data_IF_913642665958
#
_entry.id   IF_913642665958
#
_cell.length_a   1.000
_cell.length_b   1.000
_cell.length_c   1.000
_cell.angle_alpha   90.00
_cell.angle_beta   90.00
_cell.angle_gamma   90.00
#
_symmetry.space_group_name_H-M   'P 1'
#
loop_
_entity.id
_entity.type
_entity.pdbx_description
1 polymer ?
#
# COMPACT_ATOMS: atom_id res chain seq x y z
N UNK A 1 6.66 22.03 1.85
CA UNK A 1 5.13 22.55 1.98
C UNK A 1 5.04 20.86 3.31
N UNK A 2 3.82 21.36 3.27
CA UNK A 2 3.09 20.26 4.20
C UNK A 2 2.88 18.77 3.38
N UNK A 3 2.98 17.82 3.98
CA UNK A 3 2.67 16.59 3.50
C UNK A 3 1.71 15.85 4.00
N UNK A 4 0.51 14.84 3.69
CA UNK A 4 -0.06 13.98 4.62
C UNK A 4 0.68 12.95 4.69
N UNK A 5 0.79 12.03 5.49
CA UNK A 5 1.99 11.29 5.83
C UNK A 5 0.99 9.77 6.38
N UNK A 6 1.05 8.79 5.13
CA UNK A 6 -0.36 8.10 5.03
C UNK A 6 0.82 6.76 4.77
N UNK A 7 0.02 5.78 5.94
CA UNK A 7 0.70 4.15 5.77
C UNK A 7 -0.52 3.42 4.95
N UNK A 8 0.04 2.23 4.25
CA UNK A 8 -0.35 1.36 3.78
C UNK A 8 -0.40 -0.02 4.75
N UNK A 9 -1.74 -0.32 5.35
CA UNK A 9 -1.90 -1.93 5.11
C UNK A 9 -2.09 -2.96 3.95
N UNK A 10 -1.70 -3.50 3.22
CA UNK A 10 -1.87 -4.36 2.03
C UNK A 10 -1.35 -3.72 1.15
N UNK A 11 -0.14 -4.00 0.24
CA UNK A 11 0.25 -3.84 -0.94
C UNK A 11 -0.18 -4.00 -2.25
N UNK A 12 -1.60 -4.17 -1.98
CA UNK A 12 -2.50 -5.04 -3.43
C UNK A 12 -2.80 -4.03 -4.20
N UNK A 13 -3.54 -4.56 -5.22
CA UNK A 13 -3.95 -3.64 -6.53
C UNK A 13 -4.34 -2.37 -6.05
N UNK A 14 -5.29 -2.27 -5.15
CA UNK A 14 -5.92 -0.77 -4.80
C UNK A 14 -4.38 0.20 -4.34
N UNK A 15 -3.41 -0.15 -3.74
CA UNK A 15 -2.38 0.49 -3.51
C UNK A 15 -1.50 1.10 -4.26
N UNK A 16 -1.15 0.03 -5.17
CA UNK A 16 -0.85 0.32 -6.76
C UNK A 16 -1.23 1.20 -7.46
N UNK A 17 -2.68 1.35 -7.37
CA UNK A 17 -3.54 2.45 -8.23
C UNK A 17 -3.45 3.37 -7.42
N UNK A 18 -3.37 3.46 -6.07
CA UNK A 18 -3.11 4.87 -5.60
C UNK A 18 -1.77 5.83 -5.50
N UNK A 19 -1.12 5.03 -5.63
CA UNK A 19 0.45 5.33 -5.51
C UNK A 19 0.68 5.40 -6.92
N UNK A 20 0.51 5.18 -8.09
CA UNK A 20 0.33 5.36 -9.17
C UNK A 20 -0.37 6.84 -9.40
N UNK A 21 -1.70 6.64 -9.02
CA UNK A 21 -2.66 7.88 -9.03
C UNK A 21 -2.33 9.54 -8.20
N UNK A 22 -1.47 9.16 -7.15
CA UNK A 22 -0.59 10.57 -6.63
C UNK A 22 0.82 10.75 -7.65
N UNK A 23 1.46 10.09 -8.50
CA UNK A 23 2.53 10.50 -9.32
C UNK A 23 1.53 11.03 -10.48
N UNK A 24 0.63 10.51 -10.70
CA UNK A 24 0.14 10.63 -12.00
C UNK A 24 -0.73 12.29 -11.86
N UNK A 25 -1.55 12.18 -10.78
CA UNK A 25 -2.16 13.56 -10.86
C UNK A 25 -1.37 14.56 -10.59
N UNK A 26 0.22 14.62 -9.93
CA UNK A 26 1.39 15.88 -9.62
C UNK A 26 1.23 16.70 -10.43
N UNK A 27 1.29 16.31 -11.94
CA UNK A 27 1.82 16.98 -12.53
C UNK A 27 0.39 18.03 -13.53
N UNK A 28 -0.70 17.67 -13.08
CA UNK A 28 -1.96 19.06 -13.35
C UNK A 28 -2.03 19.08 -14.79
N UNK A 29 -1.38 18.54 -15.71
CA UNK A 29 -1.34 18.09 -17.29
C UNK A 29 -2.95 17.16 -17.57
N UNK A 30 -2.69 16.10 -17.16
CA UNK A 30 -4.18 15.37 -16.63
C UNK A 30 -5.58 16.24 -16.66
N UNK A 31 -5.42 16.46 -17.53
CA UNK A 31 -7.24 17.46 -17.68
C UNK A 31 -8.27 17.27 -17.14
N UNK A 32 -8.27 15.87 -16.56
CA UNK A 32 -9.57 16.08 -16.16
C UNK A 32 -9.90 15.28 -14.82
N UNK A 33 -9.58 15.37 -13.72
CA UNK A 33 -9.53 14.78 -12.56
C UNK A 33 -10.95 13.73 -12.36
N UNK A 34 -10.25 12.84 -13.82
CA UNK A 34 -11.07 11.10 -13.31
C UNK A 34 -11.45 10.90 -12.29
N UNK A 35 -12.58 10.71 -11.89
CA UNK A 35 -12.85 9.73 -10.66
C UNK A 35 -12.40 10.82 -9.12
N UNK A 36 -11.94 11.86 -9.54
CA UNK A 36 -11.68 12.91 -8.10
C UNK A 36 -13.29 14.14 -8.14
N UNK A 37 -13.81 14.04 -7.40
CA UNK A 37 -14.81 14.91 -7.20
C UNK A 37 -14.17 16.43 -7.29
N UNK A 38 -13.31 16.30 -6.11
CA UNK A 38 -12.32 17.56 -5.90
C UNK A 38 -10.62 17.31 -6.00
N UNK A 39 -10.32 17.92 -6.99
CA UNK A 39 -8.72 17.88 -7.19
C UNK A 39 -7.84 18.62 -6.01
N UNK A 40 -8.77 19.16 -5.18
CA UNK A 40 -8.09 19.95 -4.17
C UNK A 40 -9.40 20.23 -3.17
N UNK A 41 -8.71 19.59 -1.85
CA UNK A 41 -9.91 19.55 -0.57
C UNK A 41 -8.70 20.22 0.45
N UNK A 42 -9.32 21.09 0.61
CA UNK A 42 -8.81 21.84 1.77
C UNK A 42 -7.51 22.78 1.53
N UNK A 43 -6.96 22.93 0.45
CA UNK A 43 -5.84 23.09 -0.12
C UNK A 43 -4.83 21.70 -0.43
N UNK A 44 -5.53 20.66 -0.09
CA UNK A 44 -4.33 19.33 -0.30
C UNK A 44 -4.78 18.74 -1.45
N UNK A 45 -3.69 18.51 -2.77
CA UNK A 45 -3.98 17.59 -3.60
C UNK A 45 -3.82 16.45 -3.49
N UNK A 46 -3.57 15.38 -4.44
CA UNK A 46 -3.51 14.22 -4.67
C UNK A 46 -1.57 14.07 -4.68
N UNK A 47 -0.96 14.62 -4.76
CA UNK A 47 0.54 14.72 -4.71
C UNK A 47 1.02 15.61 -3.00
N UNK A 48 0.25 15.47 -2.69
CA UNK A 48 0.51 16.06 -1.23
C UNK A 48 0.36 14.75 -0.39
N UNK A 49 -0.35 13.71 -0.68
CA UNK A 49 0.11 12.10 -0.09
C UNK A 49 1.50 12.02 -0.05
N UNK A 50 1.94 11.14 0.93
CA UNK A 50 3.42 10.82 1.39
C UNK A 50 3.40 9.10 1.65
N UNK A 51 3.83 8.45 1.10
CA UNK A 51 3.55 7.39 1.91
C UNK A 51 4.83 7.15 2.66
N UNK A 52 4.69 6.89 4.21
CA UNK A 52 5.86 6.78 5.13
C UNK A 52 6.13 5.68 5.38
N UNK A 53 5.15 4.23 5.19
CA UNK A 53 5.21 2.93 5.63
C UNK A 53 4.39 2.07 4.93
N UNK A 54 4.37 0.71 4.75
CA UNK A 54 3.80 0.14 4.04
C UNK A 54 4.19 -1.40 4.81
N UNK A 55 3.14 -2.17 4.61
CA UNK A 55 3.53 -3.54 5.29
C UNK A 55 2.28 -4.17 4.70
N UNK A 56 2.96 -5.83 4.21
CA UNK A 56 2.56 -6.73 3.33
C UNK A 56 2.95 -8.13 3.86
N UNK A 57 2.40 -9.22 3.69
CA UNK A 57 2.71 -10.36 3.99
C UNK A 57 3.27 -11.29 2.68
N UNK A 58 3.32 -11.12 1.67
CA UNK A 58 3.65 -11.20 0.54
C UNK A 58 5.69 -11.37 -0.12
N UNK A 59 5.97 -12.38 -0.03
CA UNK A 59 6.83 -12.62 -0.40
C UNK A 59 8.27 -12.05 -1.18
N UNK A 60 7.17 -11.44 -2.47
CA UNK A 60 7.78 -10.89 -3.41
C UNK A 60 7.77 -9.31 -2.99
N UNK A 61 7.30 -8.95 -1.84
CA UNK A 61 6.97 -7.42 -1.20
C UNK A 61 7.55 -7.29 -0.73
N UNK A 62 7.33 -7.92 0.52
CA UNK A 62 8.19 -7.96 1.73
C UNK A 62 10.07 -7.33 1.86
N UNK A 63 10.69 -6.66 2.11
CA UNK A 63 11.62 -6.52 2.08
C UNK A 63 12.38 -5.30 0.69
N UNK A 64 11.34 -4.99 -0.50
CA UNK A 64 11.26 -4.60 -1.19
C UNK A 64 11.13 -2.93 -0.99
N UNK A 65 12.01 -2.15 -2.05
CA UNK A 65 11.24 -0.55 -1.99
C UNK A 65 9.67 -0.83 -2.76
N UNK A 66 9.11 0.41 -1.87
CA UNK A 66 7.94 0.63 -2.33
C UNK A 66 7.12 0.39 -3.61
N UNK A 67 7.39 1.51 -4.64
CA UNK A 67 7.79 1.77 -5.66
C UNK A 67 7.84 0.29 -6.91
N UNK A 68 8.64 -0.44 -6.31
CA UNK A 68 8.42 -1.95 -6.78
C UNK A 68 8.06 -3.09 -6.50
N UNK A 69 7.67 -3.40 -5.13
CA UNK A 69 6.85 -3.79 -4.45
C UNK A 69 5.21 -3.78 -4.99
N UNK A 70 5.01 -2.46 -5.56
CA UNK A 70 3.24 -2.38 -6.01
C UNK A 70 3.06 -3.01 -7.40
N UNK A 71 4.02 -2.99 -8.43
CA UNK A 71 4.01 -4.37 -9.47
C UNK A 71 4.27 -5.28 -9.10
N UNK A 72 4.71 -6.15 -8.29
CA UNK A 72 4.80 -7.19 -7.71
C UNK A 72 3.68 -8.24 -7.98
N UNK A 73 3.97 -9.42 -8.55
CA UNK A 73 2.54 -10.49 -8.52
C UNK A 73 2.38 -10.52 -6.92
N UNK A 74 0.85 -10.85 -6.76
CA UNK A 74 -0.02 -11.12 -7.76
C UNK A 74 -0.61 -10.02 -8.07
N UNK A 75 -0.38 -8.74 -7.77
CA UNK A 75 -0.90 -7.40 -8.28
C UNK A 75 -0.84 -7.55 -10.22
N UNK A 76 -1.96 -6.92 -10.56
CA UNK A 76 -2.18 -7.08 -11.93
C UNK A 76 -3.24 -6.11 -12.60
N UNK A 77 -3.38 -4.84 -11.25
CA UNK A 77 -3.90 -3.52 -11.80
C UNK A 77 -3.17 -3.16 -13.01
N UNK A 78 -4.21 -2.15 -14.14
CA UNK A 78 -3.26 -1.35 -15.02
C UNK A 78 -2.30 -0.99 -14.36
N UNK A 79 -1.07 -0.32 -15.39
CA UNK A 79 -0.18 0.57 -15.20
C UNK A 79 -0.64 1.78 -16.01
N UNK A 80 -0.53 2.63 -15.24
CA UNK A 80 -0.73 4.11 -16.10
C UNK A 80 0.27 4.89 -15.25
N UNK A 81 0.86 5.02 -14.68
CA UNK A 81 1.63 5.69 -13.97
C UNK A 81 3.05 4.49 -13.75
N UNK A 82 3.77 4.21 -14.60
CA UNK A 82 5.20 3.02 -14.48
C UNK A 82 6.32 3.90 -14.07
N UNK A 83 6.97 4.97 -14.14
CA UNK A 83 7.75 6.17 -12.88
C UNK A 83 7.38 6.22 -12.09
N UNK A 84 7.59 5.37 -10.70
CA UNK A 84 7.65 6.77 -9.60
C UNK A 84 8.99 6.93 -8.78
N UNK A 85 8.41 8.21 -7.94
CA UNK A 85 9.61 8.55 -7.71
C UNK A 85 10.04 7.30 -6.39
N UNK A 86 11.62 7.53 -5.74
CA UNK A 86 12.24 6.13 -4.75
C UNK A 86 11.35 7.12 -3.21
N UNK A 87 10.26 6.49 -2.80
CA UNK A 87 10.02 6.84 -1.64
C UNK A 87 10.75 6.13 -0.27
N UNK A 88 11.77 5.60 -0.44
CA UNK A 88 12.51 5.19 0.85
C UNK A 88 11.63 4.65 1.88
N UNK A 89 10.77 4.03 1.57
CA UNK A 89 9.69 3.25 2.14
C UNK A 89 9.92 1.89 1.67
N UNK A 90 10.62 0.91 2.49
CA UNK A 90 10.52 -0.16 2.50
C UNK A 90 9.66 -1.31 3.02
N UNK A 91 8.78 -2.10 2.00
CA UNK A 91 7.91 -3.01 2.93
C UNK A 91 8.06 -3.79 3.62
N UNK A 92 7.39 -3.84 5.07
CA UNK A 92 7.83 -4.14 6.43
C UNK A 92 6.69 -5.66 6.24
N UNK A 93 7.19 -6.26 7.24
CA UNK A 93 6.48 -7.79 7.35
C UNK A 93 5.73 -7.66 8.03
N UNK A 94 4.32 -7.78 8.02
CA UNK A 94 3.10 -7.56 8.79
C UNK A 94 2.62 -9.16 9.50
N UNK A 95 2.00 -9.07 10.65
CA UNK A 95 1.81 -9.94 11.37
C UNK A 95 0.70 -10.72 9.91
N UNK A 96 0.47 -12.05 9.71
CA UNK A 96 -0.33 -12.85 9.00
C UNK A 96 -1.75 -12.88 9.66
N UNK A 97 -1.58 -12.89 10.12
CA UNK A 97 -3.11 -13.31 11.18
C UNK A 97 -3.75 -13.94 10.75
N UNK A 98 -5.13 -13.68 10.10
CA UNK A 98 -6.39 -14.35 9.41
C UNK A 98 -6.40 -13.74 7.78
N UNK A 99 -4.91 -12.73 7.49
CA UNK A 99 -5.25 -12.51 5.97
C UNK A 99 -4.66 -13.04 5.04
N UNK A 100 -4.27 -14.58 5.30
CA UNK A 100 -4.51 -15.54 3.78
C UNK A 100 -4.92 -16.47 4.32
N UNK A 101 -6.06 -16.36 2.86
CA UNK A 101 -7.12 -17.39 3.17
C UNK A 101 -6.70 -18.62 3.26
N UNK A 102 -7.24 -19.97 3.61
CA UNK A 102 -6.91 -21.28 3.45
C UNK A 102 -6.41 -21.83 1.83
N UNK A 103 -7.48 -21.33 1.10
CA UNK A 103 -7.54 -21.70 -0.21
C UNK A 103 -6.63 -21.14 -1.20
N UNK A 104 -6.13 -19.98 -0.61
CA UNK A 104 -5.17 -19.49 -1.72
C UNK A 104 -4.13 -20.65 -1.49
N UNK A 105 -3.82 -21.32 -1.59
CA UNK A 105 -2.94 -22.93 -1.28
C UNK A 105 -3.08 -23.49 -2.64
N UNK A 106 -4.52 -23.23 -3.10
CA UNK A 106 -4.82 -24.02 -4.22
C UNK A 106 -5.03 -23.06 -5.24
N UNK A 107 -4.37 -22.29 -5.50
CA UNK A 107 -4.15 -21.37 -6.72
C UNK A 107 -2.48 -20.92 -6.96
N UNK A 108 -2.30 -20.77 -8.10
CA UNK A 108 -0.25 -20.86 -9.01
C UNK A 108 -0.08 -19.66 -8.04
N UNK A 109 1.25 -19.37 -7.85
CA UNK A 109 2.07 -18.64 -6.98
C UNK A 109 1.63 -17.13 -7.83
N UNK A 110 1.74 -17.57 -8.82
CA UNK A 110 1.35 -15.82 -9.26
C UNK A 110 -0.19 -14.89 -9.56
N UNK A 111 -1.16 -15.77 -8.56
CA UNK A 111 -2.65 -15.31 -8.45
C UNK A 111 -2.96 -15.57 -7.23
N UNK A 112 -1.69 -15.99 -6.42
CA UNK A 112 -2.19 -15.47 -4.30
C UNK A 112 -1.09 -15.32 -3.61
N UNK A 113 -1.39 -15.28 -2.60
CA UNK A 113 -0.47 -14.48 -1.76
C UNK A 113 0.59 -16.06 -1.43
N UNK A 114 1.77 -15.49 -1.03
CA UNK A 114 2.62 -16.32 -0.06
C UNK A 114 3.48 -15.56 0.82
N UNK A 115 3.24 -16.19 1.81
CA UNK A 115 3.93 -15.51 3.29
C UNK A 115 5.39 -15.54 3.31
N UNK A 116 6.05 -14.24 3.62
CA UNK A 116 7.72 -14.15 3.47
C UNK A 116 8.22 -14.59 4.76
N UNK A 117 9.46 -15.46 4.59
CA UNK A 117 10.25 -15.89 5.66
C UNK A 117 10.75 -15.01 6.67
N UNK A 118 9.96 -13.91 6.91
CA UNK A 118 10.55 -12.85 7.83
C UNK A 118 9.88 -12.56 9.47
N UNK A 119 10.32 -12.05 10.36
CA UNK A 119 9.46 -11.82 11.49
C UNK A 119 8.54 -10.78 11.34
N UNK A 120 7.20 -11.21 12.04
CA UNK A 120 6.55 -9.37 11.74
C UNK A 120 7.51 -8.43 12.58
N UNK A 121 7.15 -7.48 11.86
CA UNK A 121 7.36 -6.05 13.05
C UNK A 121 6.23 -5.59 13.95
N UNK A 122 6.69 -5.16 14.52
CA UNK A 122 5.60 -4.06 16.05
C UNK A 122 5.05 -3.38 14.96
N UNK A 123 3.89 -3.40 14.51
CA UNK A 123 3.12 -2.29 13.60
C UNK A 123 2.89 -1.15 14.37
N UNK A 124 2.50 -1.15 15.67
CA UNK A 124 2.33 0.06 16.35
C UNK A 124 3.75 0.88 16.51
N UNK A 125 4.51 0.65 16.77
CA UNK A 125 5.62 1.55 16.77
C UNK A 125 6.54 1.55 15.76
N UNK A 126 6.13 1.15 14.29
CA UNK A 126 6.43 1.10 12.94
C UNK A 126 5.31 2.44 12.52
N UNK A 127 4.43 2.30 13.39
CA UNK A 127 3.53 3.94 12.46
C UNK A 127 4.05 4.46 13.35
N UNK A 128 4.35 4.37 14.80
CA UNK A 128 4.66 6.11 15.60
C UNK A 128 6.17 6.65 15.01
N UNK A 129 7.29 5.89 14.45
CA UNK A 129 8.33 5.65 14.10
C UNK A 129 8.38 6.76 13.18
N UNK A 130 7.38 6.41 11.81
CA UNK A 130 7.12 6.80 10.89
C UNK A 130 6.57 8.24 10.67
N UNK A 131 5.46 8.28 12.07
CA UNK A 131 4.90 9.42 11.82
C UNK A 131 3.64 9.83 11.25
N UNK A 132 3.35 8.17 10.84
CA UNK A 132 2.24 8.57 9.93
C UNK A 132 0.80 9.13 10.79
N UNK A 133 0.14 9.74 10.03
CA UNK A 133 -0.98 10.18 10.49
C UNK A 133 -2.46 9.93 9.73
N UNK A 134 -2.26 9.09 8.79
CA UNK A 134 -3.69 8.08 8.43
C UNK A 134 -2.50 6.81 8.14
N UNK A 135 -3.56 5.81 8.06
CA UNK A 135 -3.73 4.57 7.92
C UNK A 135 -4.58 4.05 7.14
N UNK A 136 -4.44 3.56 6.19
CA UNK A 136 -4.94 2.97 4.97
C UNK A 136 -5.03 1.33 4.76
N UNK A 137 -6.22 0.51 5.43
CA UNK A 137 -6.54 -0.95 5.22
C UNK A 137 -7.13 -1.13 3.83
N UNK A 138 -6.11 -1.83 3.10
CA UNK A 138 -6.62 -2.78 1.75
C UNK A 138 -6.22 -4.18 2.04
N UNK A 139 -6.69 -4.77 3.51
CA UNK A 139 -6.22 -6.17 3.77
C UNK A 139 -7.45 -7.01 2.90
N UNK A 140 -7.33 -8.44 2.64
CA UNK A 140 -8.49 -8.73 2.15
C UNK A 140 -9.59 -9.03 2.70
N UNK A 141 -11.02 -9.04 2.46
CA UNK A 141 -12.06 -9.57 2.66
C UNK A 141 -12.26 -10.82 3.77
N UNK A 142 -12.76 -10.92 4.73
CA UNK A 142 -12.65 -11.63 5.48
C UNK A 142 -11.59 -11.69 6.44
N UNK A 143 -10.10 -10.77 6.52
CA UNK A 143 -9.29 -10.47 7.41
C UNK A 143 -9.52 -9.90 9.00
N UNK A 144 -10.05 -10.35 9.42
CA UNK A 144 -11.18 -9.78 10.69
C UNK A 144 -10.19 -9.43 11.84
N UNK A 145 -9.19 -10.46 12.18
CA UNK A 145 -8.33 -10.30 13.15
C UNK A 145 -7.43 -9.18 12.86
N UNK A 146 -6.90 -9.48 11.38
CA UNK A 146 -5.90 -8.48 10.88
C UNK A 146 -6.73 -6.99 10.77
N UNK A 147 -7.65 -7.14 10.52
CA UNK A 147 -8.18 -5.43 11.00
C UNK A 147 -8.83 -4.88 11.89
N UNK A 148 -8.62 -5.76 12.87
CA UNK A 148 -8.95 -5.63 14.69
C UNK A 148 -7.77 -5.18 14.64
N UNK A 149 -5.93 -5.43 14.24
CA UNK A 149 -5.34 -5.67 15.02
C UNK A 149 -4.50 -4.49 14.72
N UNK A 150 -4.90 -3.47 12.95
CA UNK A 150 -4.52 -2.69 12.74
C UNK A 150 -5.01 -1.40 12.89
N UNK A 151 -6.45 -1.73 13.65
CA UNK A 151 -7.37 -0.40 14.21
C UNK A 151 -6.71 -0.28 15.57
N UNK A 152 -6.56 -1.21 16.12
CA UNK A 152 -6.36 -1.02 18.15
C UNK A 152 -4.39 0.47 17.58
#
# INVERSE_FOLDING_TARGET
>A
MAKIRVAIAGVGNCASSLIQGITYYADGEHAASAGLMHPDIGGWKPCDIDIVAAFDVDRRKVGRPLEEAIFAKPNCTMVFQSELPASGVTVQMAPILDGIAPHMADYDDDEAFRAADAEPVDVAQSLRDSGAEVLICYLPVGSEQAVRHYAR
#
